data_IF_793907067641
#
_entry.id   IF_793907067641
#
_cell.length_a   1.000
_cell.length_b   1.000
_cell.length_c   1.000
_cell.angle_alpha   90.00
_cell.angle_beta   90.00
_cell.angle_gamma   90.00
#
_symmetry.space_group_name_H-M   'P 1'
#
loop_
_entity.id
_entity.type
_entity.pdbx_description
1 polymer ?
#
# COMPACT_ATOMS: atom_id res chain seq x y z
N UNK A 1 5.57 5.19 33.54
CA UNK A 1 4.83 6.80 32.12
C UNK A 1 5.29 5.75 31.08
N UNK A 2 5.99 5.03 30.77
CA UNK A 2 5.79 4.25 29.53
C UNK A 2 4.54 3.42 29.47
N UNK A 3 4.77 2.74 30.51
CA UNK A 3 3.53 1.37 30.64
C UNK A 3 2.24 2.10 30.78
N UNK A 4 1.93 2.73 31.37
CA UNK A 4 0.85 3.42 31.17
C UNK A 4 0.27 4.18 29.98
N UNK A 5 0.35 4.54 29.27
CA UNK A 5 0.11 4.94 27.97
C UNK A 5 0.23 3.76 26.83
N UNK A 6 1.20 3.07 27.02
CA UNK A 6 1.54 1.46 25.92
C UNK A 6 -0.13 0.60 26.89
N UNK A 7 -0.45 1.13 28.11
CA UNK A 7 -2.10 0.15 28.54
C UNK A 7 -2.96 0.94 27.66
N UNK A 8 -2.51 2.35 28.08
CA UNK A 8 -3.74 2.76 27.60
C UNK A 8 -4.14 3.11 26.02
N UNK A 9 -3.12 2.47 24.90
CA UNK A 9 -2.89 2.73 23.89
C UNK A 9 -3.66 1.45 23.56
N UNK A 10 -3.43 0.33 24.39
CA UNK A 10 -4.30 -0.94 24.02
C UNK A 10 -5.41 -0.63 24.52
N UNK A 11 -6.12 -0.34 25.25
CA UNK A 11 -7.30 -0.04 25.71
C UNK A 11 -7.90 0.78 25.08
N UNK A 12 -7.77 1.63 23.99
CA UNK A 12 -8.48 2.48 23.11
C UNK A 12 -8.27 1.64 22.17
N UNK A 13 -7.39 0.91 21.69
CA UNK A 13 -7.92 -0.19 20.66
C UNK A 13 -8.91 -1.36 20.57
N UNK A 14 -9.02 -1.84 21.67
CA UNK A 14 -10.12 -2.34 22.22
C UNK A 14 -11.60 -1.73 22.08
N UNK A 15 -11.71 -0.45 22.75
CA UNK A 15 -12.69 0.70 21.91
C UNK A 15 -12.97 1.02 20.69
N UNK A 16 -11.95 0.62 20.06
CA UNK A 16 -12.26 0.79 18.53
C UNK A 16 -11.84 2.29 18.33
N UNK A 17 -11.32 2.74 18.78
CA UNK A 17 -10.37 4.03 18.85
C UNK A 17 -9.17 4.53 18.45
N UNK A 18 -8.98 3.25 17.14
CA UNK A 18 -7.20 3.30 16.26
C UNK A 18 -6.91 4.73 16.60
N UNK A 19 -7.33 6.19 16.21
CA UNK A 19 -6.60 7.21 16.26
C UNK A 19 -6.04 7.57 17.73
N UNK A 20 -6.74 7.26 18.45
CA UNK A 20 -6.25 7.59 19.95
C UNK A 20 -5.50 6.19 20.51
N UNK A 21 -5.65 5.56 20.10
CA UNK A 21 -4.85 4.16 20.30
C UNK A 21 -2.94 4.87 19.45
N UNK A 22 -3.19 5.44 18.61
CA UNK A 22 -2.03 5.80 17.74
C UNK A 22 -1.37 6.85 17.80
N UNK A 23 -2.32 8.12 18.88
CA UNK A 23 -1.46 9.04 19.33
C UNK A 23 -0.62 9.01 20.96
N UNK A 24 -1.86 7.83 21.69
CA UNK A 24 -1.04 7.65 22.91
C UNK A 24 0.53 6.78 22.36
N UNK A 25 0.30 6.08 21.55
CA UNK A 25 1.95 4.99 21.02
C UNK A 25 3.06 6.06 20.58
N UNK A 26 2.51 7.11 19.82
CA UNK A 26 3.25 8.13 19.70
C UNK A 26 4.09 8.69 20.92
N UNK A 27 3.26 9.38 21.86
CA UNK A 27 3.95 9.50 23.25
C UNK A 27 4.38 8.79 23.65
N UNK A 28 4.22 7.11 24.02
CA UNK A 28 4.70 6.58 24.45
C UNK A 28 6.58 6.29 23.50
N UNK A 29 6.29 6.02 22.55
CA UNK A 29 7.73 6.09 21.68
C UNK A 29 8.50 7.36 22.31
N UNK A 30 7.93 8.36 22.09
CA UNK A 30 8.68 9.48 21.57
C UNK A 30 9.17 10.04 23.16
N UNK A 31 8.65 9.80 24.20
CA UNK A 31 9.12 9.81 25.87
C UNK A 31 9.95 8.76 25.84
N UNK A 32 9.97 7.89 25.78
CA UNK A 32 10.84 6.66 25.63
C UNK A 32 11.28 5.49 24.64
N UNK A 33 11.89 6.30 23.57
CA UNK A 33 12.26 5.76 22.13
C UNK A 33 12.99 4.35 22.38
N UNK A 34 13.83 4.22 23.14
CA UNK A 34 14.45 2.82 23.82
C UNK A 34 13.44 1.25 23.92
N UNK A 35 12.55 1.80 24.99
CA UNK A 35 11.76 1.12 25.66
C UNK A 35 10.76 0.06 24.29
N UNK A 36 11.24 -1.18 24.38
CA UNK A 36 10.78 -2.76 23.55
C UNK A 36 9.24 -2.38 23.46
N UNK A 37 9.11 -2.10 24.40
CA UNK A 37 7.44 -2.01 24.10
C UNK A 37 6.62 -0.95 23.83
N UNK A 38 7.38 -0.04 24.04
CA UNK A 38 6.55 1.83 23.21
C UNK A 38 6.88 1.55 22.05
N UNK A 39 8.17 0.69 21.42
CA UNK A 39 8.69 0.77 19.87
C UNK A 39 7.76 -0.10 19.46
N UNK A 40 7.43 -1.03 19.71
CA UNK A 40 6.85 -2.53 19.23
C UNK A 40 5.56 -1.66 18.88
N UNK A 41 4.40 -1.20 20.39
CA UNK A 41 3.28 -0.48 19.93
C UNK A 41 3.33 0.56 18.94
N UNK A 42 4.36 1.38 18.53
CA UNK A 42 4.42 2.45 17.96
C UNK A 42 4.68 2.16 16.45
N UNK A 43 5.55 0.96 16.20
CA UNK A 43 5.54 0.35 14.99
C UNK A 43 4.12 -0.15 14.41
N UNK A 44 3.80 -1.43 15.29
CA UNK A 44 2.51 -2.04 15.16
C UNK A 44 1.15 -1.25 14.47
N UNK A 45 0.71 0.14 15.17
CA UNK A 45 0.10 0.78 14.76
C UNK A 45 0.39 1.53 13.42
N UNK A 46 1.33 1.95 13.57
CA UNK A 46 1.88 2.84 11.92
C UNK A 46 1.63 1.56 11.35
N UNK A 47 2.26 1.00 11.17
CA UNK A 47 1.80 -0.14 10.16
C UNK A 47 0.40 -0.60 9.44
N UNK A 48 -0.08 -0.11 10.71
CA UNK A 48 -1.66 -0.75 10.58
C UNK A 48 -2.57 0.63 9.80
N UNK A 49 -1.77 1.72 10.02
CA UNK A 49 -2.10 2.92 9.47
C UNK A 49 -1.52 2.71 7.74
N UNK A 50 -0.73 2.56 7.69
CA UNK A 50 0.24 2.54 6.58
C UNK A 50 -0.60 1.60 5.63
N UNK A 51 -0.90 0.47 6.01
CA UNK A 51 -1.71 -0.64 5.51
C UNK A 51 -2.93 -0.33 5.12
N UNK A 52 -3.72 0.76 5.56
CA UNK A 52 -5.12 1.47 5.26
C UNK A 52 -4.83 2.68 4.37
N UNK A 53 -3.44 3.30 4.40
CA UNK A 53 -3.49 4.57 3.41
C UNK A 53 -3.08 4.00 2.18
N UNK A 54 -2.59 2.62 2.10
CA UNK A 54 -2.10 2.27 0.96
C UNK A 54 -3.03 1.76 0.36
N UNK A 55 -4.15 1.26 1.14
CA UNK A 55 -5.38 0.40 0.43
C UNK A 55 -7.01 1.89 -0.38
N UNK A 56 -6.31 2.70 0.69
CA UNK A 56 -6.68 4.52 0.09
C UNK A 56 -5.99 4.70 -1.22
N UNK A 57 -5.02 4.64 -0.74
CA UNK A 57 -4.29 5.44 -2.31
C UNK A 57 -4.98 4.31 -3.59
N UNK A 58 -4.83 3.42 -3.44
CA UNK A 58 -5.32 2.44 -4.44
C UNK A 58 -6.74 2.75 -5.12
N UNK A 59 -7.63 2.61 -3.76
CA UNK A 59 -9.65 3.29 -4.10
C UNK A 59 -9.55 4.62 -4.92
N UNK A 60 -8.46 5.32 -3.75
CA UNK A 60 -8.61 6.93 -5.30
C UNK A 60 -8.28 6.98 -6.48
N UNK A 61 -7.40 6.05 -6.71
CA UNK A 61 -6.98 5.86 -7.90
C UNK A 61 -8.26 5.27 -8.99
N UNK A 62 -8.59 4.16 -8.20
CA UNK A 62 -9.96 3.85 -9.20
C UNK A 62 -10.86 4.56 -9.18
N UNK A 63 -11.29 5.41 -8.35
CA UNK A 63 -12.78 6.24 -8.26
C UNK A 63 -12.06 7.32 -8.96
N UNK A 64 -11.18 8.25 -9.65
CA UNK A 64 -10.41 8.84 -10.42
C UNK A 64 -10.52 8.25 -11.34
N UNK A 65 -10.40 6.92 -11.83
CA UNK A 65 -10.37 6.68 -13.66
C UNK A 65 -11.71 6.62 -13.35
N UNK A 66 -12.83 5.81 -12.74
CA UNK A 66 -13.98 6.20 -13.02
C UNK A 66 -15.20 7.87 -12.94
N UNK A 67 -14.83 8.16 -12.64
CA UNK A 67 -15.21 9.92 -12.34
C UNK A 67 -14.81 11.25 -13.79
N UNK A 68 -13.36 10.67 -14.08
CA UNK A 68 -12.75 11.20 -15.31
C UNK A 68 -13.38 10.83 -16.63
N UNK A 69 -13.90 9.49 -16.23
CA UNK A 69 -14.74 8.41 -17.26
C UNK A 69 -13.32 8.63 -18.87
N UNK A 70 -12.25 8.64 -18.36
CA UNK A 70 -10.82 8.98 -19.29
C UNK A 70 -11.33 8.30 -20.21
N UNK A 71 -11.02 8.75 -22.01
CA UNK A 71 -11.03 7.41 -22.96
C UNK A 71 -10.43 6.15 -22.80
N UNK A 72 -10.74 5.41 -23.58
CA UNK A 72 -10.00 3.94 -23.31
C UNK A 72 -8.29 4.15 -24.06
N UNK A 73 -8.21 5.01 -25.26
CA UNK A 73 -7.22 5.16 -25.99
C UNK A 73 -5.69 6.24 -25.19
N UNK A 74 -6.45 6.92 -24.10
CA UNK A 74 -5.71 7.77 -23.22
C UNK A 74 -4.97 7.57 -22.17
N UNK A 75 -4.10 7.14 -22.58
CA UNK A 75 -2.97 7.09 -21.22
C UNK A 75 -3.31 7.59 -19.76
N UNK A 76 -3.60 6.93 -18.58
CA UNK A 76 -3.72 7.18 -17.43
C UNK A 76 -2.71 7.66 -16.82
N UNK A 77 -2.75 9.39 -16.37
CA UNK A 77 -2.01 10.09 -15.77
C UNK A 77 -2.81 10.38 -14.26
N UNK A 78 -2.20 9.91 -13.12
CA UNK A 78 -2.76 10.24 -11.77
C UNK A 78 -3.20 11.55 -11.50
N UNK A 79 -4.50 11.87 -10.75
CA UNK A 79 -4.98 13.26 -10.42
C UNK A 79 -3.77 13.33 -9.48
N UNK A 80 -3.84 14.57 -9.18
CA UNK A 80 -2.99 14.87 -8.04
C UNK A 80 -3.36 14.84 -6.39
N UNK A 81 -4.37 14.68 -6.36
CA UNK A 81 -5.00 13.90 -4.91
C UNK A 81 -4.73 12.24 -4.94
N UNK A 82 -4.73 11.75 -6.02
CA UNK A 82 -4.16 10.35 -5.98
C UNK A 82 -2.24 10.15 -5.83
N UNK A 83 -1.90 11.49 -6.58
CA UNK A 83 -0.59 11.39 -6.25
C UNK A 83 -0.40 11.33 -4.41
N UNK A 84 -1.02 12.38 -4.18
CA UNK A 84 -1.02 12.90 -2.64
C UNK A 84 -1.40 11.69 -1.75
N UNK A 85 -2.19 10.83 -2.45
CA UNK A 85 -2.40 9.45 -1.35
C UNK A 85 -1.72 8.48 -1.48
N UNK A 86 -1.14 8.26 -2.34
CA UNK A 86 0.38 7.47 -2.81
C UNK A 86 1.40 8.02 -1.79
N UNK A 87 1.78 9.55 -1.86
CA UNK A 87 2.87 9.85 -0.83
C UNK A 87 2.47 9.82 0.68
N UNK A 88 1.35 10.03 0.95
CA UNK A 88 0.99 10.02 2.20
C UNK A 88 1.23 8.23 2.86
N UNK A 89 0.61 7.63 2.23
CA UNK A 89 1.02 5.89 2.43
C UNK A 89 2.39 5.77 2.29
N UNK A 90 3.21 6.40 1.25
CA UNK A 90 4.89 6.30 1.49
C UNK A 90 5.50 7.08 3.56
N UNK A 91 4.99 8.11 3.38
CA UNK A 91 4.82 9.01 4.76
C UNK A 91 4.71 7.85 5.62
N UNK A 92 3.92 7.26 6.14
CA UNK A 92 3.43 6.42 6.83
C UNK A 92 4.07 4.94 7.14
N UNK A 93 4.96 4.86 5.83
CA UNK A 93 6.33 3.60 6.03
C UNK A 93 7.04 4.18 6.49
N UNK A 94 7.39 4.81 6.23
CA UNK A 94 8.76 5.70 6.64
C UNK A 94 8.89 5.69 8.05
N UNK A 95 7.37 6.36 8.78
CA UNK A 95 7.62 6.70 10.30
C UNK A 95 7.64 4.90 10.80
N UNK A 96 7.63 3.94 10.11
CA UNK A 96 7.51 2.14 10.89
C UNK A 96 8.95 2.33 10.34
N UNK A 97 9.78 2.24 9.51
CA UNK A 97 11.47 2.43 9.40
C UNK A 97 12.13 3.43 10.02
N UNK A 98 11.66 4.19 10.70
CA UNK A 98 12.26 5.28 11.64
C UNK A 98 12.42 4.45 12.69
N UNK A 99 11.59 3.84 13.25
CA UNK A 99 11.41 2.75 14.32
C UNK A 99 12.11 1.69 14.36
N UNK A 100 11.96 0.94 13.30
CA UNK A 100 12.59 -0.25 12.60
C UNK A 100 13.08 -0.25 11.31
N UNK A 101 14.69 0.37 11.05
CA UNK A 101 14.91 0.28 9.65
C UNK A 101 14.81 -1.31 8.92
N UNK A 102 15.25 -2.55 9.33
CA UNK A 102 14.54 -3.64 8.96
C UNK A 102 13.59 -4.32 9.20
N UNK A 103 12.42 -3.50 9.43
CA UNK A 103 10.96 -3.89 9.27
C UNK A 103 10.95 -4.23 7.74
N UNK A 104 10.79 -5.84 7.82
CA UNK A 104 10.42 -6.77 6.43
C UNK A 104 9.18 -6.54 5.94
N UNK A 105 8.23 -6.18 6.66
CA UNK A 105 7.15 -6.20 6.11
C UNK A 105 6.42 -4.88 5.60
N UNK A 106 6.76 -3.61 5.88
CA UNK A 106 6.75 -2.36 5.99
C UNK A 106 8.01 -2.00 5.05
N UNK A 107 9.01 -2.62 4.72
CA UNK A 107 10.20 -2.60 3.38
C UNK A 107 9.23 -3.58 1.93
N UNK A 108 8.93 -4.62 2.10
CA UNK A 108 8.13 -5.23 1.32
C UNK A 108 6.61 -4.71 0.90
N UNK A 109 6.29 -4.22 1.58
CA UNK A 109 4.86 -3.08 1.55
C UNK A 109 5.30 -1.63 0.32
N UNK A 110 6.27 -1.45 0.98
CA UNK A 110 6.95 0.19 0.20
C UNK A 110 7.22 -0.42 -0.83
N UNK A 111 8.00 -0.73 -1.46
CA UNK A 111 8.58 -1.68 -2.48
C UNK A 111 7.22 -2.10 -3.20
N UNK A 112 6.31 -2.90 -2.77
CA UNK A 112 5.01 -2.78 -3.62
C UNK A 112 4.32 -1.55 -3.93
N UNK A 113 3.93 -0.49 -2.88
CA UNK A 113 3.77 0.99 -3.07
C UNK A 113 4.22 1.77 -4.47
N UNK A 114 5.59 1.79 -4.04
CA UNK A 114 6.20 2.75 -5.36
C UNK A 114 6.82 1.95 -6.60
N UNK A 115 6.01 0.65 -6.90
CA UNK A 115 5.75 0.32 -8.07
C UNK A 115 3.98 -0.07 -8.33
N UNK A 116 3.62 0.22 -7.59
CA UNK A 116 1.77 0.45 -7.44
C UNK A 116 1.61 1.79 -8.50
N UNK A 117 2.79 2.80 -7.56
CA UNK A 117 2.48 4.31 -7.93
C UNK A 117 3.16 4.44 -9.27
N UNK A 118 4.22 3.81 -9.85
CA UNK A 118 4.90 3.97 -11.21
C UNK A 118 5.35 3.37 -11.22
N UNK A 119 5.40 2.01 -12.48
CA UNK A 119 5.66 0.62 -12.64
C UNK A 119 6.69 0.56 -13.38
N UNK A 120 7.07 1.77 -14.10
CA UNK A 120 8.46 2.24 -14.66
C UNK A 120 9.20 2.80 -13.38
N UNK A 121 9.33 4.21 -13.49
CA UNK A 121 10.28 4.39 -12.40
C UNK A 121 10.33 3.80 -10.93
N UNK A 122 9.14 3.26 -10.83
CA UNK A 122 9.24 2.22 -8.78
C UNK A 122 10.14 1.36 -9.28
N UNK A 123 10.06 0.39 -10.58
CA UNK A 123 10.78 -1.19 -10.57
C UNK A 123 11.56 -1.17 -9.93
N UNK A 124 12.69 -0.49 -10.26
CA UNK A 124 14.12 -0.51 -9.56
C UNK A 124 14.15 -0.14 -8.20
N UNK A 125 13.77 0.71 -7.86
CA UNK A 125 13.80 1.15 -6.29
C UNK A 125 13.06 0.09 -5.47
N UNK A 126 11.68 -0.89 -6.10
CA UNK A 126 11.66 -1.93 -5.17
C UNK A 126 12.17 -2.65 -5.31
N UNK A 127 12.86 -3.23 -6.50
CA UNK A 127 13.32 -4.79 -6.70
C UNK A 127 14.65 -4.58 -5.70
N UNK A 128 15.14 -3.31 -5.09
CA UNK A 128 16.31 -2.90 -4.73
C UNK A 128 15.92 -3.29 -3.10
N UNK A 129 14.62 -2.70 -2.59
CA UNK A 129 14.07 -2.90 -1.44
C UNK A 129 14.32 -4.21 -1.24
N UNK A 130 13.45 -4.83 -2.17
CA UNK A 130 13.16 -6.78 -2.15
C UNK A 130 14.45 -7.24 -2.15
N UNK A 131 15.01 -7.10 -2.89
CA UNK A 131 16.54 -7.86 -2.79
C UNK A 131 17.37 -7.59 -1.37
N UNK A 132 16.87 -6.66 -0.68
CA UNK A 132 17.82 -6.80 0.49
C UNK A 132 17.21 -7.12 1.37
N UNK A 133 15.77 -7.18 1.68
CA UNK A 133 15.12 -8.14 2.27
C UNK A 133 15.27 -9.46 2.34
N UNK A 134 15.58 -10.37 0.74
CA UNK A 134 15.71 -11.45 0.77
C UNK A 134 17.00 -11.49 0.78
N UNK A 135 17.96 -10.96 0.65
CA UNK A 135 19.62 -11.02 1.58
C UNK A 135 19.57 -11.16 2.83
N UNK A 136 18.81 -10.44 3.63
CA UNK A 136 18.49 -10.13 4.91
C UNK A 136 17.86 -12.06 5.71
N UNK A 137 16.88 -11.93 4.59
CA UNK A 137 15.94 -13.15 5.35
C UNK A 137 15.45 -14.12 3.96
N UNK A 138 16.58 -14.76 3.51
CA UNK A 138 15.86 -15.94 2.54
C UNK A 138 14.52 -16.25 2.13
N UNK A 139 14.28 -17.08 3.67
CA UNK A 139 12.89 -17.12 4.24
C UNK A 139 11.63 -16.41 3.69
N UNK A 140 11.70 -15.59 3.27
CA UNK A 140 10.67 -14.56 3.51
C UNK A 140 9.82 -14.85 2.47
N UNK A 141 8.98 -15.44 2.49
CA UNK A 141 8.21 -15.91 1.27
C UNK A 141 7.52 -14.60 0.42
N UNK A 142 7.29 -13.40 1.06
CA UNK A 142 6.18 -12.40 0.93
C UNK A 142 7.02 -11.51 0.09
N UNK A 143 8.37 -11.12 0.58
CA UNK A 143 9.53 -10.79 -0.15
C UNK A 143 9.87 -10.92 -1.78
N UNK A 144 10.10 -12.63 -1.48
CA UNK A 144 10.48 -13.43 -3.15
C UNK A 144 9.01 -13.72 -3.62
N UNK A 145 7.85 -14.22 -3.44
CA UNK A 145 6.82 -13.26 -4.07
C UNK A 145 6.45 -12.00 -5.01
N UNK A 146 7.08 -10.84 -4.02
CA UNK A 146 6.62 -9.51 -4.61
C UNK A 146 7.68 -9.19 -4.97
N UNK A 147 9.41 -10.07 -5.47
CA UNK A 147 10.14 -9.75 -6.28
C UNK A 147 10.19 -10.16 -7.48
N UNK A 148 9.44 -11.43 -7.59
CA UNK A 148 9.20 -12.82 -8.68
C UNK A 148 8.55 -11.57 -9.73
N UNK A 149 7.18 -10.75 -8.91
CA UNK A 149 6.22 -10.43 -9.46
C UNK A 149 6.70 -8.99 -10.38
N UNK A 150 7.63 -8.32 -9.31
CA UNK A 150 8.02 -7.24 -10.20
C UNK A 150 8.91 -7.78 -11.27
N UNK A 151 9.54 -8.54 -11.12
CA UNK A 151 10.91 -8.80 -12.42
C UNK A 151 10.48 -9.54 -13.44
N UNK A 152 8.89 -9.88 -13.48
CA UNK A 152 8.65 -10.22 -14.39
C UNK A 152 6.91 -9.20 -14.81
N UNK A 153 7.35 -8.98 -15.83
CA UNK A 153 5.86 -8.06 -16.93
C UNK A 153 5.04 -8.62 -16.78
N UNK A 154 3.81 -8.44 -16.29
CA UNK A 154 2.56 -9.58 -16.92
C UNK A 154 2.06 -8.96 -18.40
N UNK A 155 1.79 -10.22 -18.83
CA UNK A 155 2.21 -10.15 -20.44
C UNK A 155 0.08 -10.19 -20.84
N UNK A 156 -0.67 -10.51 -19.77
CA UNK A 156 -2.07 -10.31 -19.52
C UNK A 156 -2.43 -9.01 -19.79
N UNK A 157 -2.05 -7.57 -19.26
CA UNK A 157 -1.89 -6.68 -19.15
C UNK A 157 -0.98 -5.75 -20.00
N UNK A 158 -0.21 -6.29 -20.90
CA UNK A 158 0.48 -5.39 -21.07
C UNK A 158 1.73 -4.60 -20.03
N UNK A 159 1.79 -5.62 -18.56
CA UNK A 159 2.40 -4.77 -17.51
C UNK A 159 1.68 -3.28 -16.88
N UNK A 160 0.57 -2.93 -17.35
CA UNK A 160 -0.36 -2.00 -16.73
C UNK A 160 -0.69 -2.03 -15.44
N UNK A 161 -0.71 -3.08 -15.03
CA UNK A 161 -1.37 -3.29 -13.40
C UNK A 161 -3.00 -3.14 -13.94
N UNK A 162 -3.55 -2.67 -14.39
CA UNK A 162 -4.93 -2.59 -15.00
C UNK A 162 -5.66 -3.72 -15.56
N UNK A 163 -6.63 -4.02 -15.28
CA UNK A 163 -7.82 -4.76 -16.19
C UNK A 163 -7.89 -4.52 -17.54
N UNK A 164 -7.40 -5.58 -18.42
CA UNK A 164 -6.99 -5.26 -19.72
C UNK A 164 -8.60 -5.09 -20.68
N UNK A 165 -9.63 -5.57 -20.15
CA UNK A 165 -10.77 -5.44 -20.67
C UNK A 165 -11.72 -3.87 -20.02
N UNK A 166 -11.86 -3.36 -18.66
CA UNK A 166 -11.99 -2.20 -18.67
C UNK A 166 -11.15 -1.48 -18.18
N UNK A 167 -9.77 -1.57 -18.65
CA UNK A 167 -8.53 -0.10 -18.55
C UNK A 167 -8.80 0.32 -17.43
N UNK A 168 -9.11 -0.48 -15.89
CA UNK A 168 -8.92 0.01 -14.74
C UNK A 168 -10.06 0.48 -14.16
N UNK A 169 -11.02 0.80 -15.11
CA UNK A 169 -12.36 1.57 -13.77
C UNK A 169 -13.57 0.41 -13.50
N UNK A 170 -13.13 -1.05 -13.39
CA UNK A 170 -14.05 -2.05 -12.79
C UNK A 170 -15.37 -2.06 -13.26
N UNK A 171 -15.71 -1.11 -13.89
CA UNK A 171 -17.07 -1.20 -14.73
C UNK A 171 -16.92 -1.71 -16.55
N UNK A 172 -17.99 -1.46 -17.07
CA UNK A 172 -18.19 -1.06 -18.46
C UNK A 172 -19.78 -0.55 -18.99
N UNK A 173 -19.95 0.30 -19.62
CA UNK A 173 -20.89 0.65 -20.39
C UNK A 173 -21.28 -0.08 -21.46
N UNK A 174 -22.36 -0.61 -21.97
CA UNK A 174 -22.76 -1.42 -23.04
C UNK A 174 -24.04 -0.71 -23.21
N UNK A 175 -24.26 -0.19 -24.98
CA UNK A 175 -25.69 0.28 -25.14
C UNK A 175 -26.09 1.42 -23.43
N UNK A 176 -25.72 1.94 -23.32
CA UNK A 176 -26.20 2.97 -22.03
C UNK A 176 -26.02 2.71 -20.59
N UNK A 177 -26.29 1.25 -20.62
CA UNK A 177 -26.54 0.16 -19.45
C UNK A 177 -24.85 0.22 -18.54
N UNK A 178 -24.54 0.34 -17.74
CA UNK A 178 -23.17 0.24 -16.79
C UNK A 178 -23.46 -1.20 -15.80
N UNK A 179 -22.09 -2.48 -16.09
CA UNK A 179 -22.15 -3.27 -14.98
C UNK A 179 -20.62 -3.48 -15.12
N UNK A 180 -20.72 -4.21 -13.68
CA UNK A 180 -19.57 -4.35 -12.71
C UNK A 180 -18.72 -5.38 -14.26
N UNK A 181 -17.02 -5.22 -14.60
CA UNK A 181 -16.45 -5.74 -15.11
C UNK A 181 -16.87 -7.33 -14.69
N UNK A 182 -16.65 -8.47 -15.54
CA UNK A 182 -16.71 -9.79 -14.87
C UNK A 182 -15.37 -10.18 -14.83
N UNK A 183 -14.59 -9.98 -15.65
CA UNK A 183 -13.17 -10.22 -16.00
C UNK A 183 -12.33 -9.68 -14.67
N UNK A 184 -12.57 -8.29 -14.07
CA UNK A 184 -11.98 -8.39 -12.35
C UNK A 184 -13.01 -8.32 -11.60
N UNK A 185 -14.19 -8.89 -11.35
CA UNK A 185 -15.28 -8.71 -11.03
C UNK A 185 -15.19 -7.34 -10.33
N UNK A 186 -15.36 -6.21 -10.91
CA UNK A 186 -15.49 -4.62 -10.09
C UNK A 186 -13.74 -4.15 -9.86
N UNK A 187 -13.34 -4.71 -9.76
CA UNK A 187 -11.88 -4.41 -9.19
C UNK A 187 -11.32 -3.31 -9.91
N UNK A 188 -11.03 -3.02 -10.76
CA UNK A 188 -10.28 -2.43 -11.76
C UNK A 188 -8.91 -2.91 -12.11
N UNK A 189 -8.23 -4.06 -11.32
CA UNK A 189 -7.29 -4.90 -11.90
C UNK A 189 -6.91 -6.04 -12.83
N UNK A 190 -5.75 -6.03 -12.92
CA UNK A 190 -5.17 -7.58 -13.98
C UNK A 190 -5.29 -8.43 -12.30
N UNK A 191 -5.98 -9.49 -12.66
CA UNK A 191 -6.25 -10.30 -11.40
C UNK A 191 -4.92 -11.23 -11.33
N UNK A 192 -4.06 -11.55 -12.62
CA UNK A 192 -2.89 -11.75 -12.69
C UNK A 192 -1.83 -11.28 -11.96
N UNK A 193 -1.90 -10.15 -12.51
CA UNK A 193 -0.36 -9.59 -11.20
C UNK A 193 -1.17 -8.16 -10.56
N UNK A 194 -2.27 -8.77 -10.13
CA UNK A 194 -2.99 -8.28 -8.70
C UNK A 194 -1.87 -6.63 -8.22
N UNK A 195 -1.26 -5.68 -8.86
CA UNK A 195 -0.91 -4.74 -8.44
C UNK A 195 -1.50 -3.59 -9.04
N UNK A 196 -2.55 -3.27 -8.29
CA UNK A 196 -3.13 -2.12 -7.76
C UNK A 196 -2.45 -1.48 -6.82
#
# INVERSE_FOLDING_TARGET
MANELTTAAKAALEKGQPDEARALADRAYRDHPDDPDARELYTALHLAAAIRLSARAREARRADIVRRNIPYETEFEDAPEVVKAFDEADAALDQVLAADPRHEKALTMRASLLFRRDRTKGREPALEILRAVVAANPANRQALYAMKKIENPCKRCSDSGFCPRCRGRGSRRILGMESKCETCHGQGICLVCGVL
#
